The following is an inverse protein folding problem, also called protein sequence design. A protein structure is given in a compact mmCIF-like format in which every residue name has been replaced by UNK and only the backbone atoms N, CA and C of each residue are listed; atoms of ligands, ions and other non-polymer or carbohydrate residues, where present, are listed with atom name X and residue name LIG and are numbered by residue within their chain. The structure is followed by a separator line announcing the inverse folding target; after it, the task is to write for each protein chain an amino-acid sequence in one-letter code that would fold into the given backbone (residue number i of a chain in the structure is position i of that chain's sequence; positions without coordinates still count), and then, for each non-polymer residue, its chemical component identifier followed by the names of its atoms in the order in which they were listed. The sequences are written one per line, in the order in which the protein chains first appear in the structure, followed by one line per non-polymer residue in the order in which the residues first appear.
data_IF_163450812368
#
_entry.id   IF_163450812368
#
_cell.length_a   1.000
_cell.length_b   1.000
_cell.length_c   1.000
_cell.angle_alpha   90.00
_cell.angle_beta   90.00
_cell.angle_gamma   90.00
#
_symmetry.space_group_name_H-M   'P 1'
#
loop_
_entity.id
_entity.type
_entity.pdbx_description
1 polymer ?
#
# COMPACT_ATOMS: atom_id res chain seq x y z
N UNK A 1 -21.07 24.12 -7.89
CA UNK A 1 -20.13 23.19 -7.02
C UNK A 1 -18.99 23.79 -7.25
N UNK A 2 -18.39 24.34 -5.77
CA UNK A 2 -16.53 25.31 -6.72
C UNK A 2 -15.68 23.62 -6.04
N UNK A 3 -14.79 23.59 -6.85
CA UNK A 3 -14.06 22.21 -6.55
C UNK A 3 -12.84 23.27 -5.53
N UNK A 4 -12.28 22.48 -4.73
CA UNK A 4 -11.03 23.32 -3.84
C UNK A 4 -10.20 21.65 -3.50
N UNK A 5 -8.85 21.98 -3.69
CA UNK A 5 -7.84 20.99 -3.23
C UNK A 5 -7.28 21.36 -2.27
N UNK A 6 -7.33 20.45 -1.24
CA UNK A 6 -6.47 20.12 -0.33
C UNK A 6 -5.74 19.00 -0.44
N UNK A 7 -4.45 20.15 -0.19
CA UNK A 7 -3.52 18.65 -0.52
C UNK A 7 -2.30 18.67 0.84
N UNK A 8 -2.70 17.22 1.51
CA UNK A 8 -1.40 17.33 2.23
C UNK A 8 0.13 17.25 1.96
N UNK A 9 1.18 17.58 2.60
CA UNK A 9 2.34 18.06 2.29
C UNK A 9 2.80 16.86 1.69
N UNK A 10 2.77 16.05 0.22
CA UNK A 10 3.26 15.27 -0.30
C UNK A 10 4.40 16.06 -1.34
N UNK A 11 5.61 16.68 -0.64
CA UNK A 11 6.47 17.62 -1.08
C UNK A 11 7.28 15.50 -1.17
N UNK A 12 7.63 14.96 -2.28
CA UNK A 12 8.45 14.07 -3.01
C UNK A 12 9.93 14.65 -2.86
N UNK A 13 11.03 14.54 -2.07
CA UNK A 13 12.04 14.66 -1.70
C UNK A 13 12.83 13.68 -2.72
N UNK A 14 13.19 13.63 -3.78
CA UNK A 14 14.08 12.77 -4.98
C UNK A 14 15.54 12.74 -4.63
N UNK A 15 15.80 11.98 -3.53
CA UNK A 15 17.02 11.83 -3.09
C UNK A 15 18.44 12.31 -4.16
N UNK A 16 18.55 12.17 -5.31
CA UNK A 16 19.56 12.27 -6.47
C UNK A 16 19.78 14.53 -6.35
N UNK A 17 19.03 15.00 -6.17
CA UNK A 17 19.07 16.49 -6.60
C UNK A 17 18.28 17.68 -5.35
N UNK A 18 17.58 17.18 -4.18
CA UNK A 18 17.42 18.19 -3.38
C UNK A 18 15.99 19.03 -4.17
N UNK A 19 15.63 18.75 -5.03
CA UNK A 19 14.30 19.34 -6.35
C UNK A 19 12.72 19.06 -5.69
N UNK A 20 12.19 19.58 -4.90
CA UNK A 20 10.82 19.34 -4.65
C UNK A 20 10.02 19.13 -5.75
N UNK A 21 9.23 17.80 -6.19
CA UNK A 21 8.53 17.99 -6.99
C UNK A 21 7.16 18.15 -6.87
N UNK A 22 6.19 19.17 -7.18
CA UNK A 22 5.30 19.31 -7.16
C UNK A 22 4.61 17.78 -7.35
N UNK A 23 3.07 17.26 -6.78
CA UNK A 23 3.02 15.49 -6.95
C UNK A 23 1.75 16.08 -7.72
N UNK A 24 1.57 14.88 -8.48
CA UNK A 24 0.26 14.84 -9.26
C UNK A 24 -0.34 15.47 -9.50
N UNK A 25 -1.45 15.10 -8.59
CA UNK A 25 -2.32 15.93 -7.97
C UNK A 25 -2.63 17.25 -7.66
N UNK A 26 -1.42 18.23 -7.38
CA UNK A 26 -1.11 19.75 -7.30
C UNK A 26 -0.73 19.90 -8.86
N UNK A 27 0.12 19.21 -9.38
CA UNK A 27 0.10 19.82 -10.87
C UNK A 27 -1.00 19.80 -11.66
N UNK A 28 -1.85 18.97 -11.30
CA UNK A 28 -3.31 18.48 -12.35
C UNK A 28 -4.23 20.24 -11.95
N UNK A 29 -4.06 20.17 -10.37
CA UNK A 29 -4.95 21.21 -10.23
C UNK A 29 -4.43 22.44 -10.38
N UNK A 30 -3.00 23.03 -10.56
CA UNK A 30 -2.60 24.37 -11.34
C UNK A 30 -2.83 24.19 -12.66
N UNK A 31 -2.73 23.33 -13.16
CA UNK A 31 -3.06 23.30 -14.75
C UNK A 31 -4.68 23.90 -15.37
N UNK A 32 -5.71 23.28 -14.16
CA UNK A 32 -7.07 23.76 -14.03
C UNK A 32 -7.12 24.82 -12.80
N UNK A 33 -6.10 25.73 -12.93
CA UNK A 33 -6.25 26.89 -12.27
C UNK A 33 -7.37 27.00 -10.91
N UNK A 34 -7.05 25.83 -9.84
CA UNK A 34 -7.49 25.35 -8.65
C UNK A 34 -6.90 25.75 -7.96
N UNK A 35 -7.29 26.43 -6.64
CA UNK A 35 -6.44 26.52 -5.87
C UNK A 35 -5.90 25.43 -5.04
N UNK A 36 -4.27 25.77 -4.91
CA UNK A 36 -4.15 24.63 -3.57
C UNK A 36 -3.20 24.92 -2.78
N UNK A 37 -3.71 24.40 -1.27
CA UNK A 37 -3.70 25.04 -0.35
C UNK A 37 -2.48 23.30 0.16
N UNK A 38 -1.35 23.96 1.45
CA UNK A 38 -0.84 22.80 1.92
C UNK A 38 -0.07 22.91 3.09
N UNK A 39 -1.36 23.08 4.20
CA UNK A 39 -1.44 23.38 5.67
C UNK A 39 -0.69 22.10 6.20
N UNK A 40 0.39 22.47 7.14
CA UNK A 40 1.42 21.01 7.49
C UNK A 40 0.24 20.20 9.00
N UNK A 41 -0.67 20.99 8.97
CA UNK A 41 -1.80 20.69 10.20
C UNK A 41 -3.03 21.26 9.47
N UNK A 42 -4.21 20.21 10.03
CA UNK A 42 -5.65 21.35 10.07
C UNK A 42 -6.14 21.72 11.41
N UNK A 43 -5.16 21.36 12.20
CA UNK A 43 -5.33 21.50 14.12
C UNK A 43 -5.38 22.69 14.66
N UNK A 44 -5.05 23.93 13.73
CA UNK A 44 -5.04 24.99 13.89
C UNK A 44 -5.91 26.16 13.77
N UNK A 45 -6.24 27.46 14.39
CA UNK A 45 -7.76 27.82 14.44
C UNK A 45 -7.65 28.71 12.74
N UNK A 46 -6.18 28.78 12.42
CA UNK A 46 -5.98 29.86 11.46
C UNK A 46 -6.77 29.20 9.72
N UNK A 47 -5.71 27.66 9.76
CA UNK A 47 -6.18 27.06 9.08
C UNK A 47 -7.52 26.75 8.56
N UNK A 48 -8.21 26.59 9.85
CA UNK A 48 -9.85 26.27 10.07
C UNK A 48 -10.89 27.42 9.91
N UNK A 49 -10.16 28.58 9.87
CA UNK A 49 -11.07 29.77 9.30
C UNK A 49 -10.86 30.37 7.54
N UNK A 50 -9.47 29.80 7.25
CA UNK A 50 -9.39 29.83 5.80
C UNK A 50 -10.12 28.75 4.82
N UNK A 51 -9.77 27.67 5.67
CA UNK A 51 -10.60 26.30 5.07
C UNK A 51 -12.50 26.94 4.92
N UNK A 52 -12.70 27.29 6.07
CA UNK A 52 -13.94 27.75 6.25
C UNK A 52 -14.78 28.93 5.00
N UNK A 53 -13.29 29.49 4.91
CA UNK A 53 -14.02 31.08 3.87
C UNK A 53 -14.26 30.50 2.18
N UNK A 54 -13.69 29.13 1.97
CA UNK A 54 -14.60 28.36 0.57
C UNK A 54 -15.51 27.98 0.48
N UNK A 55 -16.19 28.21 1.77
CA UNK A 55 -17.89 27.95 1.75
C UNK A 55 -18.12 26.52 0.67
N UNK A 56 -17.47 25.41 1.09
CA UNK A 56 -17.40 24.55 0.40
C UNK A 56 -18.84 23.42 0.89
N UNK A 57 -19.45 23.15 -0.02
CA UNK A 57 -20.70 22.06 0.43
C UNK A 57 -20.13 21.00 0.44
N UNK A 58 -19.51 20.38 0.15
CA UNK A 58 -19.07 18.90 0.41
C UNK A 58 -17.36 19.22 0.35
N UNK A 59 -16.59 18.07 1.29
CA UNK A 59 -15.21 18.02 1.20
C UNK A 59 -15.35 16.31 1.04
N UNK A 60 -14.17 16.26 0.33
CA UNK A 60 -14.04 15.14 -0.37
C UNK A 60 -12.09 14.23 0.25
N UNK A 61 -12.14 13.36 0.82
CA UNK A 61 -11.05 13.01 1.12
C UNK A 61 -10.38 11.94 0.70
N UNK A 62 -8.96 11.61 -0.14
CA UNK A 62 -8.32 10.63 -0.29
C UNK A 62 -6.90 10.50 0.09
N UNK A 63 -6.75 9.24 0.88
CA UNK A 63 -5.55 9.24 0.80
C UNK A 63 -4.38 10.85 2.05
N UNK A 64 -5.66 10.28 3.31
CA UNK A 64 -5.05 11.95 3.83
C UNK A 64 -3.96 11.69 4.54
N UNK A 65 -3.98 10.89 5.46
CA UNK A 65 -3.00 10.15 6.17
C UNK A 65 -3.41 10.47 7.77
N UNK A 66 -4.38 11.38 8.20
CA UNK A 66 -4.12 12.27 9.05
C UNK A 66 -5.74 12.25 9.93
N UNK A 67 -5.74 12.35 10.85
CA UNK A 67 -7.20 12.88 11.44
C UNK A 67 -7.66 13.76 11.11
N UNK A 68 -8.85 13.85 10.74
CA UNK A 68 -9.78 15.30 10.58
C UNK A 68 -10.02 15.89 12.01
N UNK A 69 -10.01 17.06 12.49
CA UNK A 69 -10.63 17.56 13.97
C UNK A 69 -12.18 18.18 13.48
N UNK A 70 -12.73 17.47 14.18
CA UNK A 70 -14.11 17.55 14.34
C UNK A 70 -14.97 18.71 13.61
N UNK A 71 -13.97 20.22 14.36
CA UNK A 71 -14.06 21.47 13.52
C UNK A 71 -13.93 21.64 12.42
N UNK A 72 -13.65 20.64 11.64
CA UNK A 72 -12.95 20.21 10.29
C UNK A 72 -14.15 19.64 9.22
N UNK A 73 -14.50 18.42 10.22
CA UNK A 73 -15.79 17.90 9.79
C UNK A 73 -17.21 18.33 9.90
N UNK A 74 -17.06 18.96 10.28
CA UNK A 74 -18.65 20.24 10.55
C UNK A 74 -18.69 20.97 9.93
N UNK A 75 -17.48 21.59 8.98
CA UNK A 75 -17.64 22.57 7.86
C UNK A 75 -18.69 22.67 6.45
N UNK A 76 -18.60 21.31 6.12
CA UNK A 76 -19.08 21.41 4.92
C UNK A 76 -20.84 20.90 5.54
N UNK A 77 -21.96 21.47 4.67
CA UNK A 77 -23.44 20.99 4.57
C UNK A 77 -23.78 19.81 4.48
N UNK A 78 -22.65 18.90 3.44
CA UNK A 78 -22.73 17.54 3.40
C UNK A 78 -21.77 16.99 4.22
N UNK A 79 -21.07 17.30 4.62
CA UNK A 79 -20.39 16.69 5.13
C UNK A 79 -19.12 16.61 4.70
N UNK A 80 -18.55 15.75 5.13
CA UNK A 80 -16.92 14.96 4.79
C UNK A 80 -16.97 13.53 4.16
N UNK A 81 -16.37 13.17 3.04
CA UNK A 81 -16.12 11.96 2.55
C UNK A 81 -15.41 11.41 2.03
N UNK A 82 -14.89 9.99 2.49
CA UNK A 82 -13.48 9.47 2.14
C UNK A 82 -13.76 8.47 1.10
N UNK A 83 -12.81 8.15 0.24
CA UNK A 83 -12.57 7.11 -0.65
C UNK A 83 -11.48 6.05 0.28
N UNK A 84 -12.32 4.82 0.63
CA UNK A 84 -11.53 3.93 1.50
C UNK A 84 -11.38 2.71 0.59
N UNK A 85 -10.18 2.04 0.38
CA UNK A 85 -9.73 1.21 -0.11
C UNK A 85 -9.95 -0.27 0.22
N UNK A 86 -11.55 -0.72 0.57
CA UNK A 86 -11.48 -1.86 0.94
C UNK A 86 -12.70 -1.47 1.51
N UNK A 87 -13.22 -2.82 1.50
CA UNK A 87 -15.01 -3.46 1.86
C UNK A 87 -14.97 -2.87 3.41
N UNK A 88 -15.44 -2.13 3.70
CA UNK A 88 -15.71 -1.38 5.07
C UNK A 88 -16.86 -2.49 5.63
N UNK A 89 -16.99 -3.07 6.89
CA UNK A 89 -15.67 -2.54 8.12
C UNK A 89 -14.14 -3.44 8.45
N UNK A 90 -14.22 -4.06 6.77
CA UNK A 90 -12.95 -4.63 6.95
C UNK A 90 -11.85 -3.71 6.35
N UNK A 91 -10.67 -3.67 7.00
CA UNK A 91 -9.44 -3.02 6.61
C UNK A 91 -9.42 -1.57 7.02
N UNK A 92 -10.20 -1.11 7.93
CA UNK A 92 -9.58 0.20 8.77
C UNK A 92 -8.73 0.80 8.45
N UNK A 93 -8.72 1.35 8.40
CA UNK A 93 -6.80 2.52 8.09
C UNK A 93 -5.86 2.57 7.54
N UNK A 94 -4.72 2.47 7.87
CA UNK A 94 -3.67 2.91 6.69
C UNK A 94 -3.27 2.12 5.59
N UNK A 95 -3.57 1.03 5.39
CA UNK A 95 -3.05 0.07 4.24
C UNK A 95 -3.73 -0.84 3.61
N UNK A 96 -5.22 -0.34 3.55
CA UNK A 96 -6.16 -1.63 3.66
C UNK A 96 -5.78 -2.79 2.16
N UNK A 97 -5.01 -2.31 0.85
CA UNK A 97 -4.49 -3.12 -0.06
C UNK A 97 -3.69 -3.54 0.18
N UNK A 98 -2.27 -3.61 0.77
CA UNK A 98 -1.52 -4.15 1.29
C UNK A 98 -1.72 -5.38 2.31
N UNK A 99 -2.58 -5.48 3.26
CA UNK A 99 -3.13 -6.09 3.99
C UNK A 99 -3.92 -7.01 4.03
N UNK A 100 -4.90 -6.56 2.90
CA UNK A 100 -5.65 -7.98 1.93
C UNK A 100 -5.10 -8.69 1.21
N UNK A 101 -4.15 -8.29 0.26
CA UNK A 101 -3.37 -9.27 -0.26
C UNK A 101 -2.34 -10.03 0.13
N UNK A 102 -1.84 -9.30 1.53
CA UNK A 102 -0.94 -10.37 2.48
C UNK A 102 -1.51 -11.80 3.07
N UNK A 103 -2.94 -10.99 3.44
CA UNK A 103 -4.45 -12.25 3.96
C UNK A 103 -4.50 -13.17 3.02
N UNK A 104 -4.49 -12.71 2.25
CA UNK A 104 -4.87 -13.95 0.89
C UNK A 104 -6.23 -13.87 0.19
N UNK A 105 -7.36 -12.47 0.88
CA UNK A 105 -8.10 -12.07 0.53
C UNK A 105 -8.33 -12.73 -0.53
N UNK A 106 -9.61 -13.09 -1.34
CA UNK A 106 -10.30 -13.35 -2.53
C UNK A 106 -10.83 -12.17 -3.37
N UNK A 107 -11.15 -10.94 -2.26
CA UNK A 107 -11.94 -10.24 -2.81
C UNK A 107 -11.36 -8.69 -2.17
N UNK A 108 -11.34 -7.77 -2.52
CA UNK A 108 -11.60 -6.44 -1.91
C UNK A 108 -12.61 -5.39 -2.41
N UNK A 109 -12.50 -3.83 -2.45
CA UNK A 109 -13.20 -3.24 -3.14
C UNK A 109 -12.85 -1.81 -2.82
N UNK A 110 -13.85 -0.47 -3.31
CA UNK A 110 -13.91 0.31 -2.40
C UNK A 110 -15.20 0.51 -1.27
N UNK A 111 -15.01 1.24 -0.49
CA UNK A 111 -16.22 2.32 -0.12
C UNK A 111 -16.22 3.48 0.01
N UNK A 112 -17.18 4.36 -0.35
CA UNK A 112 -17.43 5.54 0.16
C UNK A 112 -17.94 5.61 1.33
N UNK A 113 -17.47 6.64 2.27
CA UNK A 113 -17.92 6.73 3.39
C UNK A 113 -18.38 8.34 3.90
N UNK A 114 -19.18 8.33 4.80
CA UNK A 114 -19.13 9.65 5.48
C UNK A 114 -17.79 9.65 6.46
N UNK A 115 -17.26 10.72 6.79
CA UNK A 115 -16.04 10.64 7.72
C UNK A 115 -17.11 11.13 9.30
N UNK A 116 -16.39 10.79 10.12
CA UNK A 116 -16.26 10.70 11.86
C UNK A 116 -15.12 10.86 12.28
N UNK A 117 -15.01 11.17 13.74
CA UNK A 117 -14.14 11.06 14.65
C UNK A 117 -13.45 9.69 15.03
N UNK A 118 -13.70 8.70 14.56
CA UNK A 118 -12.73 7.50 14.54
C UNK A 118 -12.36 7.51 13.00
N UNK A 119 -11.35 6.49 13.58
CA UNK A 119 -10.48 5.82 12.37
C UNK A 119 -11.71 4.95 11.26
N UNK A 120 -12.01 5.13 10.35
CA UNK A 120 -12.86 4.64 9.14
C UNK A 120 -13.84 4.48 9.79
N UNK A 121 -14.63 5.12 10.59
CA UNK A 121 -15.66 4.81 11.55
C UNK A 121 -17.53 5.01 11.08
N UNK A 122 -17.05 5.89 10.24
CA UNK A 122 -18.48 6.37 10.03
C UNK A 122 -19.36 5.65 8.36
N UNK A 123 -20.42 6.27 8.42
CA UNK A 123 -21.67 5.83 7.76
C UNK A 123 -20.96 4.93 6.40
N UNK A 124 -21.75 4.31 6.01
CA UNK A 124 -21.30 4.21 4.62
C UNK A 124 -22.23 4.41 3.48
N UNK A 125 -21.93 4.99 2.24
CA UNK A 125 -22.60 5.80 1.38
C UNK A 125 -22.59 4.31 0.40
N UNK A 126 -21.41 4.34 -0.60
CA UNK A 126 -21.52 3.17 -1.26
C UNK A 126 -20.39 1.80 -1.48
N UNK A 127 -20.23 1.37 -2.02
CA UNK A 127 -19.07 0.08 -1.71
C UNK A 127 -19.63 -0.67 -3.38
N UNK A 128 -18.41 -0.95 -4.06
CA UNK A 128 -18.25 -1.65 -5.07
C UNK A 128 -16.89 -2.80 -4.79
N UNK A 129 -17.17 -4.05 -4.61
CA UNK A 129 -16.58 -4.87 -4.35
C UNK A 129 -15.52 -5.27 -6.13
N UNK A 130 -14.37 -5.68 -5.84
CA UNK A 130 -13.35 -6.38 -6.96
C UNK A 130 -13.10 -7.83 -6.55
N UNK A 131 -12.64 -8.34 -7.68
CA UNK A 131 -11.95 -9.50 -7.36
C UNK A 131 -9.87 -9.61 -7.16
N UNK A 132 -9.34 -10.25 -6.00
CA UNK A 132 -8.20 -9.99 -6.23
C UNK A 132 -7.69 -11.12 -6.87
N UNK A 133 -7.04 -10.89 -8.02
CA UNK A 133 -6.33 -12.51 -9.00
C UNK A 133 -5.11 -12.62 -8.20
N UNK A 134 -4.85 -13.98 -8.56
CA UNK A 134 -3.86 -14.78 -7.78
C UNK A 134 -2.28 -14.32 -7.84
N UNK A 135 -2.31 -13.52 -8.66
CA UNK A 135 -1.10 -13.26 -9.06
C UNK A 135 -0.87 -11.42 -8.78
N UNK A 136 -2.28 -10.86 -8.61
CA UNK A 136 -2.53 -9.78 -8.13
C UNK A 136 -1.51 -8.96 -7.39
N UNK A 137 -0.61 -7.75 -7.59
CA UNK A 137 0.29 -7.04 -6.79
C UNK A 137 -0.27 -5.66 -6.32
N UNK A 138 0.34 -4.98 -5.12
CA UNK A 138 -0.26 -3.95 -4.71
C UNK A 138 -0.35 -2.96 -5.42
N UNK A 139 0.53 -3.04 -6.47
CA UNK A 139 0.05 -1.45 -7.73
C UNK A 139 -1.06 -2.18 -8.82
N UNK A 140 -1.11 -3.50 -8.88
CA UNK A 140 -2.20 -3.78 -10.10
C UNK A 140 -3.75 -3.20 -9.27
N UNK A 141 -3.54 -3.77 -7.70
CA UNK A 141 -4.83 -3.81 -7.27
C UNK A 141 -5.22 -2.25 -6.72
N UNK A 142 -4.14 -1.71 -6.68
CA UNK A 142 -4.39 -0.29 -6.17
C UNK A 142 -4.75 0.55 -7.62
N UNK A 143 -4.45 0.28 -8.63
CA UNK A 143 -4.68 0.50 -9.87
C UNK A 143 -6.20 0.31 -10.43
N UNK A 144 -6.60 -0.54 -10.00
CA UNK A 144 -8.17 -1.13 -10.69
C UNK A 144 -8.87 -0.54 -9.25
N UNK A 145 -8.54 -0.25 -8.12
CA UNK A 145 -9.48 -0.14 -6.53
C UNK A 145 -9.49 1.59 -7.23
N UNK A 146 -8.38 2.09 -7.94
CA UNK A 146 -8.45 3.67 -8.48
C UNK A 146 -9.62 4.07 -9.24
N UNK A 147 -9.83 3.15 -10.84
CA UNK A 147 -10.70 3.14 -11.50
C UNK A 147 -12.27 3.33 -10.90
N UNK A 148 -12.26 2.19 -10.10
CA UNK A 148 -13.53 2.39 -9.64
C UNK A 148 -14.59 3.37 -8.62
N UNK A 149 -13.37 4.25 -7.91
CA UNK A 149 -13.40 5.08 -6.88
C UNK A 149 -13.76 5.93 -7.28
N UNK A 150 -12.84 6.59 -8.63
CA UNK A 150 -13.62 7.20 -9.54
C UNK A 150 -15.02 7.48 -9.75
N UNK A 151 -15.47 6.06 -10.66
CA UNK A 151 -16.96 6.35 -10.77
C UNK A 151 -17.77 6.33 -9.58
N UNK A 152 -17.31 5.36 -8.56
CA UNK A 152 -18.24 5.36 -7.12
C UNK A 152 -17.96 7.22 -6.60
N UNK A 153 -17.19 7.67 -6.55
CA UNK A 153 -17.19 8.92 -6.05
C UNK A 153 -18.57 9.89 -7.20
N UNK A 154 -18.16 9.89 -8.25
CA UNK A 154 -19.07 10.87 -8.89
C UNK A 154 -20.53 10.45 -9.12
N UNK A 155 -20.61 9.13 -8.64
CA UNK A 155 -22.37 8.67 -7.67
C UNK A 155 -22.67 9.00 -6.52
N UNK A 156 -21.83 8.98 -5.78
CA UNK A 156 -21.75 9.06 -4.28
C UNK A 156 -22.31 10.63 -4.14
N UNK A 157 -21.26 12.04 -4.90
CA UNK A 157 -21.60 13.37 -5.22
C UNK A 157 -22.90 13.24 -5.98
N UNK A 158 -23.51 13.04 -7.13
CA UNK A 158 -24.73 13.18 -7.24
C UNK A 158 -25.99 12.65 -6.38
N UNK A 159 -25.68 11.84 -5.75
CA UNK A 159 -27.14 11.12 -4.47
C UNK A 159 -26.90 12.49 -3.60
N UNK A 160 -25.67 12.80 -2.89
CA UNK A 160 -25.66 13.68 -1.89
C UNK A 160 -26.33 14.92 -2.32
N UNK A 161 -25.71 15.44 -3.40
CA UNK A 161 -26.34 16.55 -4.15
C UNK A 161 -28.18 16.35 -4.44
N UNK A 162 -28.62 15.19 -4.48
CA UNK A 162 -29.86 15.18 -4.83
C UNK A 162 -30.74 14.46 -3.60
N UNK A 163 -30.21 14.71 -2.24
CA UNK A 163 -30.32 14.51 -1.01
C UNK A 163 -31.14 12.53 -1.26
N UNK A 164 -30.39 12.40 -1.94
CA UNK A 164 -30.49 10.54 -2.30
C UNK A 164 -29.98 9.45 -1.90
N UNK A 165 -29.29 9.76 -1.19
CA UNK A 165 -28.01 9.05 -0.36
C UNK A 165 -28.79 8.58 0.57
N UNK A 166 -28.09 7.12 1.08
CA UNK A 166 -28.79 6.42 2.15
C UNK A 166 -27.25 5.85 2.37
N UNK A 167 -27.34 6.38 4.24
CA UNK A 167 -25.84 6.11 4.57
C UNK A 167 -26.65 4.75 5.62
N UNK A 168 -25.27 3.18 5.37
CA UNK A 168 -25.54 2.48 5.96
C UNK A 168 -24.55 2.46 7.53
N UNK A 169 -24.89 2.74 8.62
CA UNK A 169 -23.93 2.07 9.86
C UNK A 169 -23.05 1.07 9.60
N UNK A 170 -21.57 1.20 9.93
CA UNK A 170 -20.89 -0.19 10.00
C UNK A 170 -21.12 -0.66 11.05
N UNK A 171 -21.14 -2.38 11.32
CA UNK A 171 -21.16 -3.26 12.18
C UNK A 171 -19.80 -3.64 12.62
N UNK A 172 -19.45 -2.93 14.02
CA UNK A 172 -18.18 -3.20 14.60
C UNK A 172 -17.87 -4.66 14.86
N UNK A 173 -18.86 -5.31 14.97
CA UNK A 173 -18.40 -6.80 15.21
C UNK A 173 -17.45 -7.73 13.86
N UNK A 174 -17.95 -7.03 12.67
CA UNK A 174 -17.09 -7.59 11.58
C UNK A 174 -15.99 -6.41 11.14
N UNK A 175 -15.25 -5.58 11.81
CA UNK A 175 -14.84 -4.77 11.57
C UNK A 175 -13.26 -5.32 12.11
N UNK A 176 -12.27 -5.06 11.11
CA UNK A 176 -10.73 -5.38 10.91
C UNK A 176 -9.91 -4.14 11.08
N UNK A 177 -8.40 -3.88 10.85
CA UNK A 177 -7.54 -3.10 11.34
C UNK A 177 -6.35 -3.05 10.15
N UNK A 178 -5.93 -2.37 9.02
CA UNK A 178 -5.04 -2.44 8.20
C UNK A 178 -3.87 -1.23 8.33
N UNK A 179 -3.06 -1.90 9.34
CA UNK A 179 -2.45 -0.91 10.38
C UNK A 179 -1.34 -1.05 8.87
N UNK A 180 -0.61 0.61 9.49
CA UNK A 180 0.26 1.23 8.49
C UNK A 180 2.02 0.29 8.46
N UNK A 181 1.90 0.13 7.10
CA UNK A 181 2.95 -0.36 6.59
C UNK A 181 4.29 0.12 7.26
N UNK A 182 4.91 -0.94 8.05
CA UNK A 182 6.52 -0.64 8.66
C UNK A 182 7.67 -0.94 7.68
N UNK A 183 8.62 -0.13 7.67
CA UNK A 183 9.40 -0.95 6.58
C UNK A 183 10.55 -1.78 6.86
N UNK A 184 10.33 -2.51 8.76
CA UNK A 184 10.90 -3.43 9.10
C UNK A 184 10.22 -4.79 8.64
N UNK A 185 8.67 -4.90 8.40
CA UNK A 185 7.87 -5.62 7.27
C UNK A 185 8.52 -5.80 6.46
N UNK A 186 9.32 -5.47 5.25
CA UNK A 186 9.82 -6.17 4.47
C UNK A 186 11.25 -6.88 4.65
N UNK A 187 11.34 -7.24 5.79
CA UNK A 187 12.26 -7.94 5.76
C UNK A 187 11.83 -9.42 6.04
N UNK A 188 12.39 -10.43 4.76
CA UNK A 188 11.41 -11.70 4.86
C UNK A 188 11.57 -12.87 5.80
N UNK A 189 10.36 -13.02 6.36
CA UNK A 189 10.61 -14.51 7.33
C UNK A 189 10.47 -15.19 6.51
N UNK A 190 11.91 -15.95 6.68
CA UNK A 190 12.04 -17.28 5.92
C UNK A 190 10.50 -18.30 6.61
N UNK A 191 10.77 -17.94 7.81
CA UNK A 191 9.97 -19.07 8.99
C UNK A 191 8.68 -19.55 8.84
N UNK A 192 8.03 -18.00 7.64
CA UNK A 192 6.57 -18.15 6.98
C UNK A 192 6.43 -19.66 6.21
N UNK A 193 5.30 -19.53 5.94
CA UNK A 193 4.92 -20.08 4.74
C UNK A 193 5.26 -19.51 3.59
N UNK A 194 5.70 -19.77 2.27
CA UNK A 194 6.07 -19.71 0.70
C UNK A 194 4.58 -18.96 -0.23
N UNK A 195 3.82 -19.49 0.56
CA UNK A 195 2.76 -18.48 0.11
C UNK A 195 2.11 -17.40 0.61
N UNK A 196 3.03 -16.86 2.32
CA UNK A 196 2.46 -16.05 2.66
C UNK A 196 3.75 -14.73 2.45
N UNK A 197 5.16 -15.40 2.54
CA UNK A 197 5.98 -15.18 1.79
C UNK A 197 5.96 -14.03 0.62
N UNK A 198 5.61 -14.97 -0.60
CA UNK A 198 4.96 -14.50 -2.07
C UNK A 198 3.79 -13.21 -2.03
N UNK A 199 3.08 -13.01 -1.52
CA UNK A 199 1.91 -12.59 -1.12
C UNK A 199 2.37 -11.30 -0.50
N UNK A 200 2.97 -11.30 0.50
CA UNK A 200 3.87 -9.79 0.99
C UNK A 200 4.82 -9.20 -0.19
N UNK A 201 5.66 -10.43 -0.98
CA UNK A 201 6.61 -9.76 -2.07
C UNK A 201 5.55 -8.84 -2.93
N UNK A 202 4.55 -9.58 -3.38
CA UNK A 202 3.48 -8.68 -4.05
C UNK A 202 2.69 -7.84 -3.36
N UNK A 203 2.10 -7.40 -2.62
CA UNK A 203 1.84 -6.70 -1.80
C UNK A 203 2.87 -5.56 -1.52
N UNK A 204 4.09 -5.30 -1.61
CA UNK A 204 4.58 -4.63 -1.19
C UNK A 204 5.89 -3.99 -2.71
N UNK A 205 5.34 -4.03 -3.81
CA UNK A 205 6.05 -4.17 -5.19
C UNK A 205 6.27 -2.70 -5.30
N UNK A 206 5.92 -1.41 -4.67
CA UNK A 206 6.06 0.07 -4.79
C UNK A 206 6.34 0.70 -3.64
N UNK A 207 5.93 -0.28 -2.66
CA UNK A 207 6.13 0.40 -0.78
C UNK A 207 7.04 0.36 -0.57
N UNK A 208 7.44 -1.22 -0.07
CA UNK A 208 8.73 -1.30 1.00
C UNK A 208 9.75 -2.16 0.46
N UNK A 209 9.35 -2.66 -0.79
CA UNK A 209 10.04 -3.79 -1.40
C UNK A 209 10.85 -4.76 -0.18
N UNK A 210 10.25 -5.65 -0.58
CA UNK A 210 10.65 -6.65 0.43
C UNK A 210 12.13 -7.36 0.14
N UNK A 211 12.94 -7.54 1.41
CA UNK A 211 14.56 -7.77 1.13
C UNK A 211 14.91 -8.93 2.67
N UNK A 212 15.59 -9.41 2.11
CA UNK A 212 16.65 -10.32 3.05
C UNK A 212 18.33 -10.16 2.92
N UNK A 213 19.09 -10.75 3.99
CA UNK A 213 19.98 -11.04 3.97
C UNK A 213 20.89 -12.35 3.78
N UNK A 214 22.23 -11.63 2.62
CA UNK A 214 23.23 -12.78 2.04
C UNK A 214 24.54 -12.44 2.77
N UNK A 215 25.00 -13.24 3.24
CA UNK A 215 26.26 -12.27 3.83
C UNK A 215 25.92 -11.48 4.76
N UNK A 216 26.64 -10.01 4.80
CA UNK A 216 26.15 -9.00 4.54
C UNK A 216 25.50 -8.22 4.03
N UNK A 217 25.24 -8.62 2.85
CA UNK A 217 24.89 -7.88 1.90
C UNK A 217 22.82 -8.11 2.07
N UNK A 218 22.50 -6.58 1.76
CA UNK A 218 20.73 -6.46 1.65
C UNK A 218 20.47 -6.87 0.57
N UNK A 219 19.68 -7.90 -0.22
CA UNK A 219 19.22 -8.01 -1.35
C UNK A 219 17.75 -7.88 -1.50
N UNK A 220 17.19 -6.98 -2.69
CA UNK A 220 15.63 -6.77 -2.26
C UNK A 220 14.96 -8.16 -3.42
N UNK A 221 14.12 -8.87 -2.80
CA UNK A 221 13.43 -9.50 -3.85
C UNK A 221 12.08 -9.14 -4.31
N UNK A 222 12.38 -9.39 -6.02
CA UNK A 222 11.26 -7.96 -6.61
C UNK A 222 10.30 -9.33 -7.41
N UNK A 223 10.69 -10.24 -7.35
CA UNK A 223 9.85 -11.59 -8.42
C UNK A 223 10.11 -12.49 -7.73
N UNK A 224 8.78 -13.33 -6.71
CA UNK A 224 9.01 -14.97 -6.64
C UNK A 224 8.05 -15.55 -6.93
N UNK A 225 7.68 -17.18 -6.34
CA UNK A 225 6.33 -17.51 -6.76
C UNK A 225 6.80 -18.60 -5.41
N UNK A 226 5.84 -19.62 -4.94
CA UNK A 226 5.38 -20.46 -3.94
C UNK A 226 5.92 -21.73 -4.82
N UNK A 227 5.90 -22.47 -4.10
CA UNK A 227 6.27 -24.47 -5.05
C UNK A 227 6.23 -25.03 -3.34
N UNK A 228 5.05 -26.44 -3.57
CA UNK A 228 5.05 -27.02 -2.66
C UNK A 228 5.98 -27.82 -2.12
N UNK A 229 7.03 -27.73 -3.05
CA UNK A 229 8.58 -29.13 -2.57
C UNK A 229 9.11 -28.52 -1.35
N UNK A 230 9.25 -29.71 -0.81
CA UNK A 230 9.53 -29.34 1.11
C UNK A 230 10.83 -30.26 0.82
N UNK A 231 11.95 -30.21 0.90
CA UNK A 231 13.32 -30.89 1.25
C UNK A 231 13.40 -31.03 2.76
N UNK A 232 12.76 -31.98 3.40
CA UNK A 232 13.72 -32.76 4.63
C UNK A 232 15.04 -32.65 4.91
N UNK A 233 14.91 -31.81 6.25
CA UNK A 233 16.48 -31.55 7.00
C UNK A 233 17.30 -30.92 6.38
N UNK A 234 16.84 -30.10 5.49
CA UNK A 234 17.53 -28.55 5.32
C UNK A 234 16.81 -27.26 6.10
N UNK A 235 17.90 -26.71 6.18
CA UNK A 235 17.92 -25.15 7.17
C UNK A 235 16.91 -24.25 6.59
N UNK A 236 16.13 -23.63 7.61
CA UNK A 236 15.24 -22.64 6.37
C UNK A 236 15.86 -21.12 6.36
N UNK A 237 15.63 -20.67 4.64
CA UNK A 237 16.16 -19.86 4.62
C UNK A 237 17.64 -20.25 3.57
N UNK A 238 17.89 -21.74 3.47
CA UNK A 238 18.88 -22.09 2.65
C UNK A 238 18.64 -22.34 1.18
N UNK A 239 19.54 -21.84 0.38
CA UNK A 239 19.28 -21.81 -1.02
C UNK A 239 19.36 -23.45 -1.26
N UNK A 240 17.97 -24.21 -1.98
CA UNK A 240 18.00 -25.90 -1.91
C UNK A 240 18.65 -26.35 -3.90
N UNK A 241 18.21 -24.99 -4.49
CA UNK A 241 18.66 -25.32 -5.76
C UNK A 241 18.67 -24.42 -6.24
N UNK A 242 19.86 -24.05 -7.58
CA UNK A 242 19.97 -22.87 -8.11
C UNK A 242 19.56 -23.06 -9.95
N UNK A 243 18.49 -22.41 -10.39
CA UNK A 243 18.14 -23.28 -11.33
C UNK A 243 18.64 -22.15 -12.66
N UNK A 244 18.37 -22.16 -13.89
CA UNK A 244 18.70 -21.38 -15.04
C UNK A 244 17.65 -20.03 -14.99
N UNK A 245 16.83 -19.93 -14.20
CA UNK A 245 15.78 -18.54 -14.15
C UNK A 245 15.43 -18.42 -12.73
N UNK A 246 15.81 -18.99 -11.98
CA UNK A 246 15.37 -19.08 -10.50
C UNK A 246 16.44 -19.91 -9.84
N UNK A 247 16.26 -19.18 -8.04
CA UNK A 247 17.06 -19.93 -6.85
C UNK A 247 15.63 -20.46 -6.18
N UNK A 248 15.46 -21.82 -5.83
CA UNK A 248 14.63 -22.43 -4.68
C UNK A 248 15.27 -22.30 -3.81
N UNK A 249 14.59 -21.42 -2.59
CA UNK A 249 14.94 -21.66 -1.14
C UNK A 249 14.01 -21.90 -0.22
N UNK A 250 14.40 -22.62 0.60
CA UNK A 250 13.32 -23.42 1.66
C UNK A 250 12.90 -22.40 2.84
N UNK A 251 10.87 -22.52 2.90
CA UNK A 251 10.49 -21.98 3.74
C UNK A 251 9.93 -22.22 4.96
N UNK A 252 9.19 -22.14 5.71
CA UNK A 252 9.32 -22.74 6.84
C UNK A 252 7.74 -24.16 6.60
N UNK A 253 6.98 -23.52 5.52
CA UNK A 253 6.65 -24.46 4.56
C UNK A 253 6.24 -24.24 3.30
N UNK A 254 6.89 -25.35 2.81
CA UNK A 254 7.22 -25.13 0.86
C UNK A 254 8.61 -24.43 0.28
N UNK A 255 8.28 -24.01 -0.61
CA UNK A 255 9.36 -23.94 -0.95
C UNK A 255 9.43 -22.09 -1.59
N UNK A 256 10.51 -21.20 -2.02
CA UNK A 256 10.29 -19.85 -2.80
C UNK A 256 10.72 -19.85 -3.96
N UNK A 257 10.66 -19.73 -5.42
CA UNK A 257 11.01 -19.77 -6.37
C UNK A 257 11.35 -18.06 -6.52
N UNK A 258 12.63 -17.56 -6.06
CA UNK A 258 13.19 -16.09 -6.23
C UNK A 258 13.49 -15.97 -8.12
N UNK A 259 13.10 -15.45 -9.17
CA UNK A 259 13.21 -15.30 -10.56
C UNK A 259 13.63 -13.53 -10.36
N UNK A 260 13.56 -12.32 -9.77
CA UNK A 260 14.10 -11.67 -9.61
C UNK A 260 14.59 -10.81 -8.29
N UNK A 261 15.69 -10.23 -8.09
CA UNK A 261 16.23 -9.16 -7.55
C UNK A 261 16.92 -8.21 -7.82
N UNK A 262 17.18 -7.35 -6.63
CA UNK A 262 18.09 -6.33 -6.64
C UNK A 262 19.42 -6.50 -5.79
N UNK A 263 20.57 -6.84 -6.35
CA UNK A 263 22.16 -6.57 -4.87
C UNK A 263 22.44 -5.12 -5.04
N UNK A 264 22.82 -4.61 -4.31
CA UNK A 264 23.31 -3.23 -3.57
C UNK A 264 23.74 -2.50 -4.69
N UNK A 265 23.72 -1.50 -5.03
CA UNK A 265 24.43 -0.61 -5.86
C UNK A 265 23.74 -1.07 -7.66
N UNK A 266 23.15 -2.02 -7.58
CA UNK A 266 22.79 -2.20 -9.09
C UNK A 266 20.84 -2.02 -9.19
N UNK A 267 20.55 -2.37 -9.94
CA UNK A 267 19.07 -2.22 -10.40
C UNK A 267 18.57 -3.95 -10.27
N UNK A 268 17.42 -3.78 -10.47
CA UNK A 268 16.89 -5.57 -10.26
C UNK A 268 17.31 -5.93 -11.66
N UNK A 269 17.04 -7.13 -11.83
CA UNK A 269 17.40 -8.19 -12.47
C UNK A 269 16.91 -9.52 -12.48
N UNK A 270 17.21 -10.21 -13.43
CA UNK A 270 16.77 -11.53 -13.17
C UNK A 270 17.43 -12.46 -12.85
N UNK A 271 17.46 -13.66 -12.29
CA UNK A 271 18.49 -14.56 -11.70
C UNK A 271 19.13 -14.93 -12.84
N UNK A 272 18.67 -14.89 -14.15
CA UNK A 272 19.26 -15.53 -15.28
C UNK A 272 20.03 -14.84 -15.69
N UNK A 273 20.48 -13.46 -15.40
CA UNK A 273 21.13 -12.09 -16.18
C UNK A 273 22.47 -11.91 -15.02
N UNK A 274 21.95 -12.53 -13.83
CA UNK A 274 22.61 -12.17 -12.19
C UNK A 274 23.42 -13.18 -12.63
N UNK A 275 23.03 -15.09 -12.79
CA UNK A 275 24.47 -16.22 -13.10
C UNK A 275 24.93 -15.78 -14.32
N UNK A 276 24.34 -15.10 -15.20
CA UNK A 276 25.35 -15.21 -16.55
C UNK A 276 26.56 -14.35 -16.37
N UNK A 277 26.36 -13.17 -15.62
CA UNK A 277 27.40 -12.15 -15.33
C UNK A 277 28.09 -12.41 -13.57
N UNK A 278 27.56 -13.81 -12.94
CA UNK A 278 28.27 -13.64 -11.62
C UNK A 278 27.73 -14.98 -11.30
N UNK A 279 28.46 -16.17 -12.25
CA UNK A 279 27.93 -17.42 -11.99
C UNK A 279 28.15 -17.87 -10.58
N UNK A 280 29.29 -17.46 -9.75
CA UNK A 280 29.60 -17.91 -8.15
C UNK A 280 29.12 -16.64 -7.24
N UNK A 281 27.72 -16.13 -7.57
CA UNK A 281 27.44 -15.17 -6.67
C UNK A 281 26.28 -15.97 -5.34
N UNK A 282 25.72 -17.43 -5.60
CA UNK A 282 25.06 -18.00 -5.12
C UNK A 282 25.41 -18.94 -4.87
N UNK A 283 25.82 -20.00 -4.39
CA UNK A 283 25.90 -21.84 -4.08
C UNK A 283 24.35 -22.23 -3.41
N UNK A 284 24.80 -23.73 -3.68
CA UNK A 284 23.05 -24.39 -2.91
C UNK A 284 24.25 -24.75 -1.59
N UNK A 285 23.06 -24.44 -0.46
CA UNK A 285 23.07 -24.53 1.40
C UNK A 285 23.64 -22.81 1.33
N UNK A 286 23.93 -21.46 0.35
CA UNK A 286 23.62 -21.10 0.90
C UNK A 286 22.72 -20.03 1.91
N UNK A 287 22.41 -19.14 2.69
CA UNK A 287 21.53 -19.56 3.79
C UNK A 287 21.00 -17.62 3.96
N UNK A 288 19.73 -17.73 3.62
CA UNK A 288 19.42 -16.14 3.93
C UNK A 288 19.05 -15.89 5.07
N UNK A 289 19.06 -14.57 5.63
CA UNK A 289 18.83 -14.18 6.59
C UNK A 289 17.77 -12.67 7.00
N UNK A 290 17.51 -12.55 7.99
CA UNK A 290 16.35 -11.42 8.38
C UNK A 290 17.41 -10.57 9.31
N UNK A 291 18.47 -10.84 9.34
CA UNK A 291 19.45 -9.80 10.14
C UNK A 291 20.50 -9.79 9.36
N UNK A 292 21.67 -8.83 9.04
CA UNK A 292 23.03 -8.80 8.63
C UNK A 292 23.53 -9.49 9.54
N UNK A 293 24.60 -10.37 8.82
CA UNK A 293 25.53 -11.15 9.55
C UNK A 293 26.29 -9.97 10.77
N UNK A 294 26.42 -9.86 11.98
CA UNK A 294 27.21 -9.28 12.97
C UNK A 294 28.50 -10.07 13.15
N UNK A 295 29.53 -9.52 11.70
CA UNK A 295 30.53 -10.17 12.17
C UNK A 295 31.67 -9.48 13.21
N UNK A 296 31.48 -9.80 14.04
CA UNK A 296 32.47 -9.59 15.40
C UNK A 296 33.78 -9.75 14.88
N UNK A 297 34.43 -8.77 14.48
CA UNK A 297 35.75 -8.21 14.07
C UNK A 297 36.78 -7.89 15.87
#
# INVERSE_FOLDING_TARGET
MRLLLFIPSLIVVLAAEKKTLASPVKSLALENTIPVMQPTSLKAAEQQVELKSFHADLMVVAAYGLILPQAVLDLPRLGCINIHASLLPHWRGAAPVERAIIAGDKTSGITIMQMAAGLDTGDMLLKQPCTIDPLETGDSLRNKLTLIGQSLLIQAIAELNNETAVLVPQDDSDSSYAKKIDKAEGCIDWHANAEVIDRTIRAFTSTTACFTFLRDQRLRITAAQPSENHHSGTDIGSIVAINKDYLSVQCGAGQLRIYELQIPGAKAMSISALLNGRANFFKVGDCFSHIASVTNH
#
